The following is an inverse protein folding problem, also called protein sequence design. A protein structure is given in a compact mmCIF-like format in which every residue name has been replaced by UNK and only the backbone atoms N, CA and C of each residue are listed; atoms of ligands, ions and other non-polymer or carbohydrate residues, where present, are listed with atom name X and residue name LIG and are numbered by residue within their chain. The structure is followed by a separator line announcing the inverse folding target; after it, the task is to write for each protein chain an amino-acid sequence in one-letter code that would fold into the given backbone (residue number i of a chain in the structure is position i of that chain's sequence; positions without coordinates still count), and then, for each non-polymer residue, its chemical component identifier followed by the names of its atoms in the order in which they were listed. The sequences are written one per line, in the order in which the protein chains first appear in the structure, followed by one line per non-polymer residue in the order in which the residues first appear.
data_IF_180943543037
#
_entry.id   IF_180943543037
#
_cell.length_a   1.000
_cell.length_b   1.000
_cell.length_c   1.000
_cell.angle_alpha   90.00
_cell.angle_beta   90.00
_cell.angle_gamma   90.00
#
_symmetry.space_group_name_H-M   'P 1'
#
loop_
_entity.id
_entity.type
_entity.pdbx_description
1 polymer ?
#
# COMPACT_ATOMS: atom_id res chain seq x y z
N UNK A 1 17.00 14.52 6.93
CA UNK A 1 15.81 14.08 7.86
C UNK A 1 14.78 13.63 6.87
N UNK A 2 13.95 12.48 7.02
CA UNK A 2 12.70 12.08 5.81
C UNK A 2 12.17 13.38 5.82
N UNK A 3 11.66 13.92 4.83
CA UNK A 3 10.45 15.11 4.57
C UNK A 3 9.38 14.78 4.91
N UNK A 4 8.91 15.46 5.84
CA UNK A 4 7.59 15.11 6.36
C UNK A 4 6.61 14.76 5.48
N UNK A 5 6.32 15.82 4.39
CA UNK A 5 5.92 15.88 3.14
C UNK A 5 6.01 14.25 2.22
N UNK A 6 7.37 13.80 2.26
CA UNK A 6 7.05 12.36 1.55
C UNK A 6 6.43 11.27 2.58
N UNK A 7 6.52 11.69 3.87
CA UNK A 7 6.32 10.76 4.82
C UNK A 7 4.33 11.05 4.51
N UNK A 8 4.13 11.69 4.59
CA UNK A 8 2.80 11.88 4.60
C UNK A 8 2.30 11.08 2.98
N UNK A 9 2.70 11.33 2.11
CA UNK A 9 2.39 11.13 0.71
C UNK A 9 2.85 9.65 1.06
N UNK A 10 3.48 9.12 1.02
CA UNK A 10 4.03 7.25 1.72
C UNK A 10 2.58 6.97 2.40
N UNK A 11 2.47 7.78 3.35
CA UNK A 11 1.44 7.15 4.31
C UNK A 11 -0.24 6.97 3.46
N UNK A 12 -0.10 8.25 2.39
CA UNK A 12 -1.45 8.03 2.32
C UNK A 12 -1.71 7.16 0.80
N UNK A 13 -0.37 6.68 0.21
CA UNK A 13 -0.35 6.19 -0.87
C UNK A 13 -0.37 4.36 -0.39
N UNK A 14 -0.07 4.34 0.97
CA UNK A 14 0.07 3.24 1.91
C UNK A 14 -1.77 2.94 1.75
N UNK A 15 -2.49 3.89 2.30
CA UNK A 15 -3.77 3.55 2.94
C UNK A 15 -4.54 3.57 1.80
N UNK A 16 -4.39 4.32 0.04
CA UNK A 16 -5.28 3.62 -1.19
C UNK A 16 -4.39 2.51 -1.84
N UNK A 17 -3.57 2.29 -1.41
CA UNK A 17 -3.31 0.53 -2.20
C UNK A 17 -4.27 -0.47 -1.52
N UNK A 18 -3.94 -0.40 0.42
CA UNK A 18 -5.36 -1.14 1.05
C UNK A 18 -6.59 -0.75 0.58
N UNK A 19 -7.10 0.30 0.60
CA UNK A 19 -8.69 0.37 -0.11
C UNK A 19 -8.74 -0.59 -1.25
N UNK A 20 -7.98 -0.63 -2.53
CA UNK A 20 -7.84 -0.50 -3.59
C UNK A 20 -7.77 -2.54 -3.20
N UNK A 21 -6.96 -2.77 -2.42
CA UNK A 21 -6.62 -4.60 -2.34
C UNK A 21 -7.80 -4.54 -1.46
N UNK A 22 -8.57 -4.11 -0.88
CA UNK A 22 -10.03 -4.51 -0.40
C UNK A 22 -11.11 -4.19 -1.03
N UNK A 23 -11.43 -3.27 -2.06
CA UNK A 23 -12.56 -3.12 -3.15
C UNK A 23 -12.24 -4.20 -4.26
N UNK A 24 -11.01 -5.09 -4.62
CA UNK A 24 -10.79 -6.22 -5.36
C UNK A 24 -11.07 -7.44 -4.42
N UNK A 25 -10.84 -7.32 -2.97
CA UNK A 25 -11.38 -9.11 -2.34
C UNK A 25 -12.63 -8.94 -2.13
N UNK A 26 -13.44 -7.93 -2.09
CA UNK A 26 -15.12 -7.51 -2.26
C UNK A 26 -16.00 -7.75 -3.44
N UNK A 27 -14.77 -7.74 -4.58
CA UNK A 27 -15.36 -7.97 -6.06
C UNK A 27 -15.05 -9.71 -5.85
N UNK A 28 -14.27 -10.33 -5.62
CA UNK A 28 -13.75 -11.59 -5.16
C UNK A 28 -13.80 -12.51 -6.84
N UNK A 29 -14.78 -13.43 -6.69
CA UNK A 29 -15.09 -13.97 -8.05
C UNK A 29 -16.55 -14.01 -8.59
N UNK A 30 -16.75 -12.47 -8.43
CA UNK A 30 -17.96 -12.28 -9.06
C UNK A 30 -17.85 -11.20 -10.14
N UNK A 31 -17.15 -10.87 -10.98
CA UNK A 31 -17.05 -10.12 -11.99
C UNK A 31 -17.11 -10.93 -13.28
N UNK A 32 -18.28 -10.03 -13.73
CA UNK A 32 -19.40 -10.58 -15.23
C UNK A 32 -18.43 -11.02 -16.01
N UNK A 33 -18.07 -12.54 -16.27
CA UNK A 33 -17.33 -13.30 -17.35
C UNK A 33 -16.15 -12.79 -18.25
N UNK A 34 -16.03 -11.51 -18.28
CA UNK A 34 -14.50 -11.57 -18.96
C UNK A 34 -13.88 -10.26 -18.20
N UNK A 35 -14.02 -10.31 -16.80
CA UNK A 35 -12.96 -10.42 -15.69
C UNK A 35 -13.00 -8.38 -15.74
N UNK A 36 -12.26 -7.60 -15.21
CA UNK A 36 -12.37 -6.28 -14.64
C UNK A 36 -10.83 -5.79 -15.34
N UNK A 37 -11.00 -4.39 -15.69
CA UNK A 37 -9.75 -3.13 -15.66
C UNK A 37 -9.22 -2.95 -13.98
N UNK A 38 -7.50 -3.08 -13.44
CA UNK A 38 -7.44 -2.74 -12.60
C UNK A 38 -6.63 -1.35 -12.52
N UNK A 39 -6.80 -0.09 -11.88
CA UNK A 39 -6.33 1.48 -12.19
C UNK A 39 -6.15 1.59 -10.65
N UNK A 40 -4.91 1.91 -10.89
CA UNK A 40 -4.39 2.66 -8.96
C UNK A 40 -3.61 3.90 -9.26
N UNK A 41 -4.30 4.89 -8.62
CA UNK A 41 -3.94 6.55 -8.62
C UNK A 41 -3.96 7.15 -9.65
N UNK A 42 -5.12 6.70 -10.75
CA UNK A 42 -5.58 6.99 -11.86
C UNK A 42 -4.58 6.32 -12.82
N UNK A 43 -3.65 5.59 -12.85
CA UNK A 43 -2.97 4.99 -13.82
C UNK A 43 -3.57 3.29 -13.73
N UNK A 44 -3.30 2.81 -15.01
CA UNK A 44 -3.76 1.77 -15.56
C UNK A 44 -2.66 0.53 -15.24
N UNK A 45 -3.38 -0.53 -14.02
CA UNK A 45 -2.10 -1.25 -13.66
C UNK A 45 -1.88 -2.66 -14.37
N UNK A 46 -3.58 -2.95 -14.62
CA UNK A 46 -3.96 -4.20 -16.00
C UNK A 46 -5.36 -3.28 -16.69
N UNK A 47 -5.04 -3.31 -17.80
CA UNK A 47 -6.36 -2.92 -18.84
C UNK A 47 -7.27 -4.24 -18.92
N UNK A 48 -6.93 -5.41 -18.10
CA UNK A 48 -8.12 -6.56 -18.01
C UNK A 48 -7.38 -8.17 -17.23
N UNK A 49 -8.18 -8.10 -15.91
CA UNK A 49 -7.66 -9.03 -14.87
C UNK A 49 -8.73 -9.81 -15.04
N UNK A 50 -8.40 -11.51 -16.05
CA UNK A 50 -9.61 -12.44 -15.48
C UNK A 50 -9.86 -12.69 -14.09
N UNK A 51 -11.58 -13.14 -13.96
CA UNK A 51 -12.19 -13.27 -12.31
C UNK A 51 -11.21 -14.26 -11.18
N UNK A 52 -10.47 -15.42 -11.87
CA UNK A 52 -10.19 -16.41 -11.23
C UNK A 52 -8.94 -15.51 -10.67
N UNK A 53 -8.44 -14.39 -11.37
CA UNK A 53 -6.70 -13.95 -10.83
C UNK A 53 -7.40 -12.32 -9.91
N UNK A 54 -8.57 -12.10 -9.93
CA UNK A 54 -9.04 -10.80 -9.05
C UNK A 54 -8.65 -11.06 -7.34
N UNK A 55 -8.59 -11.96 -6.91
CA UNK A 55 -7.78 -12.31 -5.70
C UNK A 55 -6.60 -12.25 -5.51
N UNK A 56 -5.78 -12.68 -6.14
CA UNK A 56 -4.33 -12.84 -6.66
C UNK A 56 -3.90 -10.76 -6.47
N UNK A 57 -4.56 -10.44 -7.41
CA UNK A 57 -4.03 -9.05 -7.64
C UNK A 57 -5.00 -8.15 -6.20
N UNK A 58 -5.64 -8.86 -5.85
CA UNK A 58 -6.32 -8.34 -3.80
C UNK A 58 -5.51 -8.29 -3.21
N UNK A 59 -5.11 -9.70 -2.93
CA UNK A 59 -3.45 -9.78 -2.23
C UNK A 59 -2.35 -8.95 -2.75
N UNK A 60 -2.11 -8.74 -3.63
CA UNK A 60 -0.73 -8.02 -4.35
C UNK A 60 -0.65 -6.28 -3.77
N UNK A 61 -2.38 -6.18 -3.53
CA UNK A 61 -2.54 -4.80 -3.19
C UNK A 61 -1.83 -4.52 -1.99
N UNK A 62 -2.40 -5.40 -1.35
CA UNK A 62 -2.72 -5.57 0.38
C UNK A 62 -1.12 -5.86 1.30
N UNK A 63 -0.37 -6.81 0.29
CA UNK A 63 1.12 -6.54 0.27
C UNK A 63 1.96 -5.86 0.45
N UNK A 64 1.47 -4.94 -1.20
CA UNK A 64 2.35 -3.79 -1.29
C UNK A 64 1.93 -2.69 0.02
N UNK A 65 0.90 -2.69 0.30
CA UNK A 65 0.37 -1.72 1.27
C UNK A 65 0.87 -1.18 2.68
N UNK A 66 0.87 -3.10 2.94
CA UNK A 66 1.94 -3.35 4.21
C UNK A 66 3.78 -3.16 3.81
N UNK A 67 3.78 -3.27 3.65
CA UNK A 67 5.71 -3.18 2.79
C UNK A 67 5.84 -1.49 2.90
N UNK A 68 4.98 -0.68 1.86
CA UNK A 68 4.26 0.86 2.01
C UNK A 68 4.74 1.10 3.46
N UNK A 69 3.70 0.79 4.02
CA UNK A 69 3.26 1.37 5.53
C UNK A 69 4.28 0.76 6.75
N UNK A 70 5.77 -0.15 6.64
CA UNK A 70 6.28 -0.75 6.86
C UNK A 70 7.71 0.47 6.71
N UNK A 71 7.41 0.83 5.92
CA UNK A 71 8.71 1.82 5.42
C UNK A 71 8.25 3.42 5.99
N UNK A 72 7.14 3.18 5.86
CA UNK A 72 6.62 5.01 6.59
C UNK A 72 6.69 4.54 8.08
N UNK A 73 6.33 4.43 8.63
CA UNK A 73 6.58 3.81 10.12
C UNK A 73 8.08 3.74 10.60
N UNK A 74 9.00 3.15 9.74
CA UNK A 74 10.06 3.50 9.92
C UNK A 74 11.11 4.79 9.80
N UNK A 75 10.42 5.23 8.84
CA UNK A 75 10.77 6.74 8.28
C UNK A 75 10.37 7.77 9.52
N UNK A 76 9.24 7.45 10.60
CA UNK A 76 8.87 8.27 11.61
C UNK A 76 9.58 7.81 12.76
N UNK A 77 9.82 7.27 12.95
CA UNK A 77 10.38 6.40 14.17
C UNK A 77 11.84 6.64 14.35
N UNK A 78 12.61 6.50 13.20
CA UNK A 78 13.95 6.59 13.23
C UNK A 78 14.14 8.22 13.90
N UNK A 79 14.21 8.99 13.69
CA UNK A 79 14.50 10.15 14.36
C UNK A 79 14.59 9.84 15.57
N UNK A 80 13.07 9.38 16.34
CA UNK A 80 12.64 9.36 17.81
C UNK A 80 13.99 8.19 18.37
N UNK A 81 14.32 6.83 17.67
CA UNK A 81 15.13 6.15 18.03
C UNK A 81 16.66 6.32 18.27
N UNK A 82 16.87 7.54 17.04
CA UNK A 82 18.19 8.54 17.07
C UNK A 82 18.34 9.37 18.22
N UNK A 83 16.92 9.97 18.60
CA UNK A 83 17.04 10.73 20.02
C UNK A 83 17.23 10.09 21.30
N UNK A 84 16.45 8.86 21.28
CA UNK A 84 16.99 7.93 22.78
C UNK A 84 18.44 7.66 23.00
N UNK A 85 18.88 6.98 21.69
CA UNK A 85 20.14 6.54 21.77
C UNK A 85 21.59 7.48 22.30
N UNK A 86 21.06 8.90 22.37
CA UNK A 86 22.31 10.12 23.00
C UNK A 86 21.96 10.57 24.46
N UNK A 87 21.32 9.88 24.67
CA UNK A 87 20.71 10.36 26.27
C UNK A 87 21.20 9.03 27.14
N UNK A 88 21.31 7.80 26.45
CA UNK A 88 21.97 6.72 27.35
C UNK A 88 23.47 6.62 26.63
N UNK A 89 24.73 7.11 26.76
CA UNK A 89 25.76 7.23 27.10
C UNK A 89 26.52 8.88 27.38
N UNK A 90 25.73 8.98 28.48
CA UNK A 90 25.89 9.80 29.69
C UNK A 90 26.49 9.07 30.87
#
# INVERSE_FOLDING_TARGET
MPNTVGVIVLGVCAYLAYEKGLELKAIGTNADGDGIGVSFLGLPVAERVPESNIPQYANGFVVFSVSIGIVCLLLLFLPLIRKLKPSLVR
#
